data_IF_966014971587
#
_entry.id   IF_966014971587
#
_cell.length_a   1.000
_cell.length_b   1.000
_cell.length_c   1.000
_cell.angle_alpha   90.00
_cell.angle_beta   90.00
_cell.angle_gamma   90.00
#
_symmetry.space_group_name_H-M   'P 1'
#
loop_
_entity.id
_entity.type
_entity.pdbx_description
1 polymer ?
#
# COMPACT_ATOMS: atom_id res chain seq x y z
N UNK A 1 23.28 -11.52 8.65
CA UNK A 1 24.80 -11.12 8.21
C UNK A 1 24.65 -12.51 7.63
N UNK A 2 26.01 -13.28 6.48
CA UNK A 2 26.18 -14.26 6.28
C UNK A 2 26.55 -15.17 7.11
N UNK A 3 27.13 -14.68 8.03
CA UNK A 3 27.69 -15.91 9.24
C UNK A 3 26.15 -16.08 10.15
N UNK A 4 25.22 -16.05 9.74
CA UNK A 4 23.72 -16.08 10.67
C UNK A 4 24.06 -15.47 11.33
N UNK A 5 24.19 -14.38 11.95
CA UNK A 5 24.15 -13.21 12.75
C UNK A 5 22.68 -12.44 12.72
N UNK A 6 21.78 -12.82 13.58
CA UNK A 6 20.70 -11.36 13.36
C UNK A 6 21.31 -10.14 14.81
N UNK A 7 20.80 -9.19 13.79
CA UNK A 7 20.72 -7.88 15.01
C UNK A 7 19.16 -7.34 14.66
N UNK A 8 18.39 -6.82 15.82
CA UNK A 8 17.53 -6.42 16.08
C UNK A 8 17.73 -4.96 16.16
N UNK A 9 16.95 -3.97 15.22
CA UNK A 9 17.46 -2.69 15.89
C UNK A 9 15.77 -1.99 16.07
N UNK A 10 16.04 -1.16 17.24
CA UNK A 10 15.05 -0.14 17.39
C UNK A 10 14.67 0.87 16.27
N UNK A 11 13.55 0.28 15.69
CA UNK A 11 13.20 1.88 14.48
C UNK A 11 12.26 2.93 15.75
N UNK A 12 11.39 2.56 16.13
CA UNK A 12 10.58 3.74 17.28
C UNK A 12 11.14 3.85 18.85
N UNK A 13 11.64 4.83 18.78
CA UNK A 13 12.26 4.85 20.35
C UNK A 13 11.18 4.67 21.46
N UNK A 14 10.02 5.60 20.84
CA UNK A 14 8.71 6.05 22.05
C UNK A 14 8.13 4.26 21.94
N UNK A 15 7.90 3.90 21.34
CA UNK A 15 7.07 2.84 21.26
C UNK A 15 6.87 1.28 22.67
N UNK A 16 5.77 1.59 23.10
CA UNK A 16 5.98 1.53 24.32
C UNK A 16 6.32 -0.27 24.97
N UNK A 17 5.38 -0.98 24.03
CA UNK A 17 6.15 -2.58 23.88
C UNK A 17 7.62 -3.29 23.67
N UNK A 18 8.38 -2.49 22.85
CA UNK A 18 9.45 -2.56 22.70
C UNK A 18 10.42 -1.95 24.02
N UNK A 19 10.33 -0.70 24.18
CA UNK A 19 10.93 -0.17 25.52
C UNK A 19 10.70 -1.15 26.96
N UNK A 20 9.38 -1.75 26.99
CA UNK A 20 9.23 -2.64 28.14
C UNK A 20 10.19 -3.78 27.85
N UNK A 21 10.36 -4.47 26.49
CA UNK A 21 11.05 -5.75 26.34
C UNK A 21 12.21 -5.51 26.53
N UNK A 22 12.88 -4.59 26.28
CA UNK A 22 14.18 -4.06 26.35
C UNK A 22 14.65 -3.90 27.45
N UNK A 23 13.88 -3.49 28.95
CA UNK A 23 14.38 -3.75 29.91
C UNK A 23 14.03 -5.03 30.46
N UNK A 24 13.53 -5.95 29.88
CA UNK A 24 13.00 -7.05 30.70
C UNK A 24 14.64 -7.99 30.06
N UNK A 25 14.64 -7.54 28.68
CA UNK A 25 15.93 -8.54 28.01
C UNK A 25 16.83 -7.32 27.70
N UNK A 26 18.00 -6.91 28.13
CA UNK A 26 18.39 -5.63 28.06
C UNK A 26 19.94 -6.23 27.25
N UNK A 27 20.09 -5.62 26.05
CA UNK A 27 21.29 -5.75 25.41
C UNK A 27 20.64 -6.60 24.00
N UNK A 28 19.47 -6.88 23.87
CA UNK A 28 18.56 -7.78 22.79
C UNK A 28 18.55 -6.75 21.64
N UNK A 29 18.26 -5.53 21.82
CA UNK A 29 18.04 -4.68 20.63
C UNK A 29 19.08 -3.59 20.68
N UNK A 30 19.26 -3.17 19.56
CA UNK A 30 20.46 -2.13 19.24
C UNK A 30 19.30 -0.61 19.29
N UNK A 31 20.05 0.52 19.17
CA UNK A 31 19.51 1.52 19.27
C UNK A 31 19.57 2.52 17.59
N UNK A 32 18.79 2.92 17.30
CA UNK A 32 18.19 3.37 15.87
C UNK A 32 19.48 4.12 15.57
N UNK A 33 19.96 5.01 16.12
CA UNK A 33 21.54 5.75 16.12
C UNK A 33 22.70 4.83 15.36
N UNK A 34 22.59 3.56 15.66
CA UNK A 34 23.44 2.43 15.26
C UNK A 34 23.31 1.46 14.47
N UNK A 35 21.94 2.13 13.51
CA UNK A 35 21.68 1.46 12.15
C UNK A 35 22.50 2.00 11.07
N UNK A 36 23.64 1.33 10.33
CA UNK A 36 24.08 1.90 8.93
C UNK A 36 23.82 2.50 8.11
N UNK A 37 24.31 3.45 7.41
CA UNK A 37 23.76 4.59 6.52
C UNK A 37 23.36 3.79 5.30
N UNK A 38 24.10 2.31 5.05
CA UNK A 38 23.60 1.64 4.39
C UNK A 38 22.32 0.66 3.96
N UNK A 39 22.22 0.21 5.55
CA UNK A 39 21.00 0.09 5.80
C UNK A 39 19.87 0.35 5.67
N UNK A 40 19.68 1.86 6.52
CA UNK A 40 19.03 2.66 5.99
C UNK A 40 18.65 3.23 4.58
N UNK A 41 19.68 3.36 3.82
CA UNK A 41 19.07 3.00 2.36
C UNK A 41 18.02 2.13 1.73
N UNK A 42 18.10 0.83 2.39
CA UNK A 42 17.74 0.01 1.92
C UNK A 42 16.23 -0.65 2.58
N UNK A 43 15.83 0.52 3.64
CA UNK A 43 15.01 -0.09 4.59
C UNK A 43 13.37 0.01 3.29
N UNK A 44 12.39 -0.39 3.38
CA UNK A 44 11.58 -0.54 2.95
C UNK A 44 10.23 -0.37 3.91
N UNK A 45 9.40 0.42 3.86
CA UNK A 45 8.05 -0.10 4.84
C UNK A 45 7.23 -1.52 4.63
N UNK A 46 7.17 -2.04 5.50
CA UNK A 46 6.39 -3.40 5.64
C UNK A 46 5.60 -3.36 4.35
N UNK A 47 5.04 -4.19 3.67
CA UNK A 47 3.53 -4.55 3.09
C UNK A 47 3.11 -5.07 3.58
N UNK A 48 3.28 -6.34 4.55
CA UNK A 48 1.96 -6.69 5.16
C UNK A 48 1.56 -5.68 6.18
N UNK A 49 2.06 -4.67 7.05
CA UNK A 49 1.74 -3.60 8.09
C UNK A 49 1.04 -3.16 7.21
N UNK A 50 1.20 -2.50 5.89
CA UNK A 50 0.23 -1.79 5.76
C UNK A 50 -0.91 -2.01 4.52
N UNK A 51 -0.87 -3.67 4.25
CA UNK A 51 -2.08 -4.33 4.33
C UNK A 51 -3.05 -4.27 5.28
N UNK A 52 -2.93 -4.23 6.69
CA UNK A 52 -3.36 -4.27 7.34
C UNK A 52 -3.89 -2.94 7.88
N UNK A 53 -3.05 -1.96 7.61
CA UNK A 53 -3.44 -0.42 7.60
C UNK A 53 -4.31 -0.11 6.81
N UNK A 54 -4.54 -0.44 5.75
CA UNK A 54 -5.24 0.04 4.56
C UNK A 54 -6.94 -0.47 4.66
N UNK A 55 -6.57 -2.36 4.84
CA UNK A 55 -8.31 -2.32 5.27
C UNK A 55 -8.64 -1.47 6.96
N UNK A 56 -7.93 -1.12 7.82
CA UNK A 56 -8.37 -0.40 8.72
C UNK A 56 -8.91 1.07 8.51
N UNK A 57 -8.17 1.27 7.27
CA UNK A 57 -8.36 2.50 6.54
C UNK A 57 -9.93 2.64 5.48
N UNK A 58 -9.97 1.93 5.23
CA UNK A 58 -10.91 0.86 4.12
C UNK A 58 -12.84 1.32 4.82
N UNK A 59 -12.66 1.63 5.96
CA UNK A 59 -13.91 1.68 6.53
C UNK A 59 -13.75 2.62 7.65
N UNK A 60 -12.53 3.07 8.88
CA UNK A 60 -12.05 4.03 9.31
C UNK A 60 -11.98 5.47 9.23
N UNK A 61 -12.24 5.82 7.57
CA UNK A 61 -11.46 7.23 7.04
C UNK A 61 -12.84 8.06 7.55
N UNK A 62 -14.44 7.37 7.70
CA UNK A 62 -15.69 8.51 7.44
C UNK A 62 -15.41 8.53 9.20
N UNK A 63 -15.74 9.95 8.83
CA UNK A 63 -15.78 10.95 10.12
C UNK A 63 -16.74 11.02 10.97
N UNK A 64 -18.22 10.16 10.69
CA UNK A 64 -19.20 10.72 11.53
C UNK A 64 -19.83 9.17 11.83
N UNK A 65 -20.46 8.88 13.23
CA UNK A 65 -21.19 7.32 13.56
C UNK A 65 -22.09 7.15 12.47
N UNK A 66 -23.04 7.85 11.90
CA UNK A 66 -23.89 7.95 11.09
C UNK A 66 -23.01 7.29 9.64
N UNK A 67 -21.96 8.10 9.19
CA UNK A 67 -21.50 7.31 8.24
C UNK A 67 -21.30 5.96 8.43
N UNK A 68 -20.55 6.03 9.12
CA UNK A 68 -19.99 4.59 9.81
C UNK A 68 -20.61 3.42 9.96
N UNK A 69 -21.91 3.44 10.79
CA UNK A 69 -22.47 2.25 10.82
C UNK A 69 -23.80 2.28 9.95
N UNK A 70 -24.03 3.00 8.54
CA UNK A 70 -23.87 3.30 7.10
C UNK A 70 -23.74 2.67 6.30
N UNK A 71 -22.23 2.32 6.61
CA UNK A 71 -21.43 1.95 5.58
C UNK A 71 -21.12 1.75 4.08
N UNK A 72 -22.35 3.47 3.80
CA UNK A 72 -22.64 3.72 2.32
C UNK A 72 -21.09 4.40 1.94
N UNK A 73 -20.16 5.26 2.40
CA UNK A 73 -19.00 5.61 1.99
C UNK A 73 -17.63 4.80 2.50
N UNK A 74 -17.51 3.18 2.65
CA UNK A 74 -17.00 2.18 2.86
C UNK A 74 -16.01 1.76 1.73
N UNK A 75 -14.62 1.75 1.49
CA UNK A 75 -14.48 1.75 0.42
C UNK A 75 -13.86 -0.17 0.70
N UNK A 76 -13.27 -0.31 -0.88
CA UNK A 76 -12.26 -1.93 -0.39
C UNK A 76 -10.68 -1.38 -1.65
N UNK A 77 -10.40 -2.73 -1.36
CA UNK A 77 -9.13 -2.81 -1.82
C UNK A 77 -9.77 -3.22 -3.56
N UNK A 78 -9.52 -2.65 -4.83
CA UNK A 78 -9.84 -3.38 -5.87
C UNK A 78 -9.43 -5.15 -6.21
N UNK A 79 -9.79 -5.99 -7.29
CA UNK A 79 -9.02 -7.03 -7.47
C UNK A 79 -8.20 -6.74 -8.29
N UNK A 80 -6.99 -7.61 -8.17
CA UNK A 80 -5.97 -7.38 -9.39
C UNK A 80 -6.44 -8.02 -10.59
N UNK A 81 -6.09 -6.82 -11.40
CA UNK A 81 -6.90 -7.16 -12.63
C UNK A 81 -5.70 -8.56 -13.50
N UNK A 82 -4.30 -8.25 -13.25
CA UNK A 82 -3.68 -9.16 -13.51
C UNK A 82 -4.06 -10.86 -13.24
N UNK A 83 -4.76 -11.28 -12.05
CA UNK A 83 -5.15 -12.56 -11.70
C UNK A 83 -6.91 -12.85 -12.42
N UNK A 84 -6.58 -13.98 -12.91
CA UNK A 84 -8.00 -14.37 -13.45
C UNK A 84 -8.28 -16.06 -12.67
N UNK A 85 -9.82 -16.13 -12.94
CA UNK A 85 -10.04 -17.50 -12.18
C UNK A 85 -10.48 -17.31 -10.56
N UNK A 86 -10.81 -18.47 -10.21
CA UNK A 86 -10.93 -18.80 -8.94
C UNK A 86 -9.80 -18.32 -7.77
N UNK A 87 -8.26 -17.56 -8.22
CA UNK A 87 -7.16 -16.92 -7.69
C UNK A 87 -7.62 -15.56 -7.63
N UNK A 88 -8.23 -15.24 -7.93
CA UNK A 88 -8.40 -13.79 -8.41
C UNK A 88 -8.54 -12.74 -6.98
N UNK A 89 -7.06 -12.52 -6.32
CA UNK A 89 -7.52 -11.94 -5.27
C UNK A 89 -7.54 -10.64 -5.70
N UNK A 90 -7.39 -10.05 -4.03
CA UNK A 90 -7.06 -8.34 -4.27
C UNK A 90 -5.84 -7.96 -4.25
N UNK A 91 -5.74 -6.69 -5.18
CA UNK A 91 -4.05 -6.17 -5.57
C UNK A 91 -3.78 -5.75 -4.44
N UNK A 92 -2.47 -6.69 -4.63
CA UNK A 92 -1.26 -6.11 -3.57
C UNK A 92 -1.41 -5.01 -3.95
N UNK A 93 -0.63 -3.92 -2.75
CA UNK A 93 0.48 -2.98 -2.33
C UNK A 93 1.79 -2.94 -3.51
N UNK A 94 1.68 -1.85 -4.32
CA UNK A 94 3.14 -1.84 -5.35
C UNK A 94 4.25 -0.63 -4.63
N UNK A 95 5.40 -0.59 -4.21
CA UNK A 95 6.30 -0.16 -4.41
C UNK A 95 6.58 1.17 -5.55
N UNK A 96 6.26 2.17 -5.44
CA UNK A 96 6.67 3.32 -6.87
C UNK A 96 7.18 4.52 -6.53
N UNK A 97 7.85 5.09 -6.91
CA UNK A 97 8.22 6.75 -7.11
C UNK A 97 7.02 7.22 -7.41
N UNK A 98 6.19 8.29 -6.82
CA UNK A 98 5.40 9.15 -7.33
C UNK A 98 5.74 10.36 -6.60
N UNK A 99 4.76 11.41 -6.56
CA UNK A 99 4.88 12.92 -6.37
C UNK A 99 3.76 13.15 -6.32
N UNK A 100 3.01 12.85 -5.16
CA UNK A 100 1.76 13.21 -4.23
C UNK A 100 1.04 14.65 -4.55
N UNK A 101 0.20 14.83 -4.68
CA UNK A 101 -0.46 16.49 -4.48
C UNK A 101 -0.12 17.00 -3.80
N UNK A 102 0.35 17.80 -3.66
CA UNK A 102 0.78 18.86 -2.49
C UNK A 102 2.35 18.59 -2.22
N UNK A 103 2.87 17.34 -2.61
CA UNK A 103 4.04 17.22 -2.23
C UNK A 103 5.21 18.47 -3.26
N UNK A 104 6.07 18.29 -2.41
CA UNK A 104 7.02 19.22 -3.22
C UNK A 104 8.38 18.25 -4.09
N UNK A 105 8.18 17.16 -3.78
CA UNK A 105 9.52 16.20 -4.90
C UNK A 105 8.41 14.73 -4.30
N UNK A 106 8.98 13.92 -5.18
CA UNK A 106 8.60 12.31 -5.41
C UNK A 106 9.51 11.65 -4.10
N UNK A 107 8.75 10.58 -3.64
CA UNK A 107 9.17 9.68 -2.44
C UNK A 107 8.97 8.25 -3.24
N UNK A 108 9.76 7.54 -2.97
CA UNK A 108 9.62 6.36 -2.77
C UNK A 108 8.58 5.61 -1.75
N UNK A 109 7.21 5.25 -2.19
CA UNK A 109 6.40 4.90 -1.55
C UNK A 109 5.73 3.24 -2.00
N UNK A 110 5.05 3.10 -0.98
CA UNK A 110 4.00 1.89 -0.97
C UNK A 110 2.58 2.23 -1.37
N UNK A 111 2.24 2.01 -2.45
CA UNK A 111 0.44 2.22 -2.78
C UNK A 111 -0.30 1.32 -2.80
N UNK A 112 -1.94 2.11 -2.82
CA UNK A 112 -2.40 1.06 -2.83
C UNK A 112 -4.11 2.44 -3.19
N UNK A 113 -4.62 1.64 -4.39
CA UNK A 113 -5.98 1.91 -4.80
C UNK A 113 -7.35 2.07 -3.62
N UNK A 114 -8.29 2.74 -4.03
CA UNK A 114 -9.48 2.24 -3.27
C UNK A 114 -10.54 2.17 -4.40
N UNK A 115 -11.73 1.34 -4.26
CA UNK A 115 -13.19 1.40 -4.81
C UNK A 115 -14.13 1.76 -3.88
N UNK A 116 -15.54 1.98 -4.38
CA UNK A 116 -16.52 1.76 -3.40
C UNK A 116 -16.78 0.20 -3.06
N UNK A 117 -16.78 -0.32 -2.10
CA UNK A 117 -17.64 -1.08 -1.25
C UNK A 117 -18.80 -1.95 -2.28
N UNK A 118 -19.88 -0.65 -2.09
CA UNK A 118 -21.29 -1.26 -3.03
C UNK A 118 -21.07 -1.92 -4.81
N UNK A 119 -19.51 -2.15 -4.83
CA UNK A 119 -19.80 -3.03 -6.14
C UNK A 119 -19.44 -2.15 -7.33
N UNK A 120 -19.04 -1.01 -7.27
CA UNK A 120 -18.71 0.24 -8.27
C UNK A 120 -17.12 -0.29 -8.38
N UNK A 121 -16.45 0.27 -9.44
CA UNK A 121 -14.97 0.20 -9.77
C UNK A 121 -14.50 1.17 -10.22
N UNK A 122 -15.01 2.14 -9.66
CA UNK A 122 -14.38 3.71 -10.51
C UNK A 122 -13.67 3.64 -8.90
N UNK A 123 -12.33 4.57 -9.39
CA UNK A 123 -11.36 4.94 -8.23
C UNK A 123 -11.81 5.95 -7.13
N UNK A 124 -11.96 5.34 -5.73
CA UNK A 124 -12.56 6.31 -4.61
C UNK A 124 -11.56 7.47 -3.92
N UNK A 125 -10.15 6.39 -3.98
CA UNK A 125 -9.45 7.05 -3.19
C UNK A 125 -8.09 6.47 -3.72
N UNK A 126 -6.91 6.87 -3.04
CA UNK A 126 -5.45 6.27 -3.24
C UNK A 126 -4.72 6.63 -2.40
N UNK A 127 -4.05 5.73 -1.71
CA UNK A 127 -3.24 5.79 -1.05
C UNK A 127 -1.61 5.71 -1.07
N UNK A 128 -0.89 6.43 -0.58
CA UNK A 128 0.94 6.07 -0.49
C UNK A 128 1.05 6.31 1.10
N UNK A 129 2.69 5.23 1.27
CA UNK A 129 3.02 5.69 2.65
C UNK A 129 4.88 5.50 2.32
N UNK A 130 4.88 6.48 2.86
CA UNK A 130 6.42 7.35 2.16
C UNK A 130 7.40 5.81 2.70
N UNK A 131 8.37 5.32 1.98
CA UNK A 131 8.77 4.13 2.26
C UNK A 131 10.48 4.24 2.50
N UNK A 132 10.80 5.80 2.56
CA UNK A 132 12.38 6.70 2.53
C UNK A 132 12.21 6.57 3.77
N UNK A 133 13.76 6.16 4.24
CA UNK A 133 14.10 6.13 5.55
C UNK A 133 14.00 7.68 5.84
N UNK A 134 13.56 8.37 7.09
CA UNK A 134 13.92 9.95 7.15
C UNK A 134 12.56 10.35 8.12
N UNK A 135 12.21 11.43 8.05
CA UNK A 135 11.42 11.85 9.51
C UNK A 135 10.06 11.63 8.96
N UNK A 136 9.41 11.36 7.47
CA UNK A 136 7.83 11.29 6.85
C UNK A 136 8.00 9.60 6.82
N UNK A 137 9.16 8.92 7.30
CA UNK A 137 9.01 7.55 7.06
C UNK A 137 7.81 6.89 7.48
N UNK A 138 6.91 6.04 6.98
CA UNK A 138 5.39 5.65 7.32
C UNK A 138 3.96 6.51 7.33
N UNK A 139 4.95 7.74 6.74
CA UNK A 139 3.74 8.83 6.73
C UNK A 139 2.37 8.70 5.28
N UNK A 140 1.36 8.51 6.10
CA UNK A 140 0.60 7.85 4.75
C UNK A 140 -0.34 8.93 4.47
N UNK A 141 0.02 9.05 2.99
CA UNK A 141 -1.03 10.48 2.32
C UNK A 141 -2.13 9.70 1.36
N UNK A 142 -3.21 10.14 1.66
CA UNK A 142 -4.64 9.36 1.22
C UNK A 142 -5.08 11.02 0.54
N UNK A 143 -5.45 10.87 -1.45
CA UNK A 143 -6.26 11.37 -2.43
C UNK A 143 -7.28 10.66 -2.04
N UNK A 144 -8.26 11.55 -1.41
CA UNK A 144 -9.64 11.07 -2.15
C UNK A 144 -10.04 11.84 -2.86
N UNK A 145 -11.28 11.27 -3.44
CA UNK A 145 -11.71 11.50 -5.07
C UNK A 145 -12.96 11.80 -4.45
N UNK A 146 -14.09 13.52 -5.23
CA UNK A 146 -15.22 13.30 -4.90
C UNK A 146 -15.57 12.47 -5.40
N UNK A 147 -17.06 11.98 -4.77
CA UNK A 147 -17.98 11.40 -5.00
C UNK A 147 -18.63 11.43 -6.69
N UNK A 148 -19.04 12.96 -6.87
CA UNK A 148 -19.02 13.08 -8.10
C UNK A 148 -18.10 13.23 -9.25
N UNK A 149 -16.50 12.95 -9.11
CA UNK A 149 -15.72 12.10 -10.08
C UNK A 149 -16.05 10.89 -10.72
N UNK A 150 -15.65 10.57 -12.02
CA UNK A 150 -15.80 9.15 -11.96
C UNK A 150 -14.52 9.26 -12.91
N UNK A 151 -13.74 8.41 -11.94
CA UNK A 151 -12.38 8.09 -12.51
C UNK A 151 -12.17 6.82 -13.22
N UNK A 152 -11.97 5.68 -13.24
CA UNK A 152 -11.79 4.47 -13.84
C UNK A 152 -10.85 4.01 -12.92
N UNK A 153 -11.39 2.77 -12.25
CA UNK A 153 -10.40 2.41 -11.80
C UNK A 153 -9.58 0.71 -12.32
N UNK A 154 -8.74 0.38 -11.05
CA UNK A 154 -7.80 -0.67 -11.57
C UNK A 154 -8.75 -1.68 -12.85
N UNK A 155 -9.68 -2.38 -12.53
CA UNK A 155 -10.00 -2.99 -12.92
C UNK A 155 -10.79 -2.78 -14.41
N UNK A 156 -11.65 -1.13 -14.17
CA UNK A 156 -12.02 -0.47 -15.71
C UNK A 156 -10.71 0.16 -16.44
N UNK A 157 -9.79 0.27 -16.03
CA UNK A 157 -8.55 0.52 -17.00
C UNK A 157 -8.06 -0.64 -17.78
N UNK A 158 -7.88 -1.82 -16.80
CA UNK A 158 -7.68 -3.21 -17.35
C UNK A 158 -8.66 -3.51 -18.61
N UNK A 159 -9.57 -3.29 -17.97
CA UNK A 159 -10.48 -3.78 -19.46
C UNK A 159 -10.83 -3.03 -20.66
N UNK A 160 -10.45 -1.42 -20.28
CA UNK A 160 -10.20 -0.62 -21.31
C UNK A 160 -9.12 -0.68 -22.08
N UNK A 161 -7.89 -1.32 -21.75
CA UNK A 161 -6.58 -1.50 -22.42
C UNK A 161 -6.91 -3.24 -23.49
N UNK A 162 -7.88 -4.09 -22.60
CA UNK A 162 -8.42 -5.17 -23.87
C UNK A 162 -9.08 -4.93 -24.30
N UNK A 163 -9.94 -3.96 -24.19
CA UNK A 163 -11.23 -4.03 -25.63
C UNK A 163 -10.20 -3.32 -27.25
N UNK A 164 -9.38 -2.80 -26.67
CA UNK A 164 -8.12 -2.32 -27.56
C UNK A 164 -7.66 -3.52 -28.56
N UNK A 165 -8.36 -3.21 -29.76
CA UNK A 165 -8.45 -4.36 -30.50
C UNK A 165 -6.17 -4.86 -31.18
N UNK A 166 -5.23 -3.76 -31.16
CA UNK A 166 -4.27 -3.73 -31.29
C UNK A 166 -3.81 -4.80 -29.84
N UNK A 167 -4.16 -4.26 -28.30
CA UNK A 167 -3.92 -5.10 -27.44
C UNK A 167 -4.51 -6.63 -27.55
N UNK A 168 -5.90 -6.51 -27.47
CA UNK A 168 -6.23 -7.88 -27.67
C UNK A 168 -5.77 -8.51 -28.49
N UNK A 169 -5.38 -8.50 -29.63
CA UNK A 169 -4.59 -9.60 -30.51
C UNK A 169 -3.32 -9.97 -29.87
N UNK A 170 -2.30 -8.92 -29.55
CA UNK A 170 -1.20 -8.71 -28.58
C UNK A 170 -1.06 -9.95 -28.03
N UNK A 171 -2.44 -9.84 -26.85
CA UNK A 171 -2.25 -10.65 -25.57
C UNK A 171 -2.92 -11.85 -25.57
N UNK A 172 -3.44 -12.21 -26.89
CA UNK A 172 -3.95 -13.32 -27.54
C UNK A 172 -2.73 -14.12 -28.18
N UNK A 173 -1.73 -13.22 -28.67
CA UNK A 173 -0.75 -14.43 -29.62
C UNK A 173 0.26 -14.49 -28.25
N UNK A 174 0.10 -14.09 -27.21
CA UNK A 174 1.58 -14.06 -26.63
C UNK A 174 0.72 -15.40 -25.21
N UNK A 175 -0.80 -15.01 -25.01
CA UNK A 175 -1.35 -16.32 -24.08
C UNK A 175 -0.64 -17.99 -24.95
N UNK A 176 -1.13 -17.61 -26.14
CA UNK A 176 -1.21 -19.06 -26.84
C UNK A 176 0.66 -19.66 -27.18
N UNK A 177 1.44 -18.34 -27.25
CA UNK A 177 2.81 -19.32 -26.80
C UNK A 177 2.98 -19.64 -25.69
N UNK A 178 2.92 -19.38 -24.78
CA UNK A 178 2.69 -19.89 -23.39
C UNK A 178 2.02 -21.31 -22.64
N UNK A 179 2.55 -21.53 -23.11
CA UNK A 179 2.10 -23.31 -22.82
C UNK A 179 3.18 -24.12 -22.77
#
# INVERSE_FOLDING_TARGET
>A
ADDGTVTRDQWDEKEPVLTTWSKAFPGTVKAKKDISAQLLDHIRYPADLFRVQRDILSSYHVKTADAFYGGQDFWRVPRDPSTFGANAGNQPPYYMTLQMPGATKSTFSLTTPFVPRGGRENLSAFAAVNSTAGPDYGKITVLQLPRSTNIAGPSQVASNFEAKPEVANALSLLRQGGS
#
